data_IF_833325731011
#
_entry.id   IF_833325731011
#
_cell.length_a   1.000
_cell.length_b   1.000
_cell.length_c   1.000
_cell.angle_alpha   90.00
_cell.angle_beta   90.00
_cell.angle_gamma   90.00
#
_symmetry.space_group_name_H-M   'P 1'
#
loop_
_entity.id
_entity.type
_entity.pdbx_description
1 polymer ?
#
# COMPACT_ATOMS: atom_id res chain seq x y z
N UNK A 1 -12.15 12.81 -10.45
CA UNK A 1 -11.40 12.57 -8.91
C UNK A 1 -9.75 12.05 -9.34
N UNK A 2 -9.01 12.86 -8.25
CA UNK A 2 -7.76 12.70 -8.37
C UNK A 2 -7.29 11.11 -7.55
N UNK A 3 -6.48 10.32 -8.38
CA UNK A 3 -5.73 9.16 -7.73
C UNK A 3 -4.72 9.66 -7.26
N UNK A 4 -3.81 8.61 -6.34
CA UNK A 4 -2.51 8.55 -5.88
C UNK A 4 -2.06 7.56 -6.06
N UNK A 5 -1.02 6.86 -5.69
CA UNK A 5 -0.02 5.62 -5.14
C UNK A 5 0.69 6.35 -4.15
N UNK A 6 0.15 5.18 -3.18
CA UNK A 6 0.86 5.59 -1.93
C UNK A 6 1.79 4.33 -1.20
N UNK A 7 2.98 5.38 -0.95
CA UNK A 7 3.74 4.59 0.25
C UNK A 7 4.06 4.44 1.77
N UNK A 8 3.54 3.10 2.03
CA UNK A 8 3.51 3.18 3.70
C UNK A 8 4.68 2.70 3.96
N UNK A 9 5.39 2.81 5.29
CA UNK A 9 6.26 2.04 5.79
C UNK A 9 5.85 1.08 6.52
N UNK A 10 6.97 0.00 6.84
CA UNK A 10 6.49 -1.00 8.12
C UNK A 10 7.96 -1.40 8.27
N UNK A 11 8.34 -1.62 9.59
CA UNK A 11 9.60 -2.50 10.17
C UNK A 11 9.41 -3.90 9.67
N UNK A 12 8.02 -4.78 10.02
CA UNK A 12 7.46 -6.13 10.05
C UNK A 12 6.94 -6.62 8.85
N UNK A 13 7.06 -7.23 8.04
CA UNK A 13 5.88 -7.78 7.03
C UNK A 13 4.44 -7.94 8.00
N UNK A 14 4.54 -8.05 9.16
CA UNK A 14 3.00 -8.84 10.20
C UNK A 14 2.68 -7.39 9.85
N UNK A 15 3.44 -6.13 10.43
CA UNK A 15 2.81 -4.88 10.46
C UNK A 15 2.10 -4.24 9.16
N UNK A 16 3.07 -4.60 7.84
CA UNK A 16 2.74 -4.28 6.64
C UNK A 16 0.91 -4.92 6.55
N UNK A 17 1.24 -6.17 6.95
CA UNK A 17 -0.03 -6.91 6.46
C UNK A 17 -1.04 -5.92 7.55
N UNK A 18 -1.40 -6.01 8.62
CA UNK A 18 -2.29 -5.35 9.82
C UNK A 18 -2.48 -3.90 9.17
N UNK A 19 -1.61 -3.42 8.69
CA UNK A 19 -2.50 -1.53 7.90
C UNK A 19 -2.54 -1.78 7.10
N UNK A 20 -2.32 -2.69 5.69
CA UNK A 20 -3.25 -2.86 4.89
C UNK A 20 -4.44 -3.04 5.07
N UNK A 21 -4.54 -4.67 5.97
CA UNK A 21 -6.21 -5.16 6.23
C UNK A 21 -7.21 -3.88 6.85
N UNK A 22 -6.18 -3.36 7.67
CA UNK A 22 -7.17 -1.75 8.34
C UNK A 22 -7.65 -0.78 7.35
N UNK A 23 -6.74 -0.47 6.68
CA UNK A 23 -6.80 0.08 5.36
C UNK A 23 -8.21 -0.52 4.46
N UNK A 24 -8.40 -1.52 3.95
CA UNK A 24 -8.59 -2.24 2.98
C UNK A 24 -10.15 -2.38 3.89
N UNK A 25 -10.27 -2.85 5.03
CA UNK A 25 -11.86 -2.55 5.98
C UNK A 25 -12.61 -2.01 5.74
N UNK A 26 -11.68 -0.72 5.00
CA UNK A 26 -12.67 1.00 5.59
C UNK A 26 -12.84 1.48 4.03
N UNK A 27 -12.55 0.42 3.20
CA UNK A 27 -12.23 0.73 1.91
C UNK A 27 -11.13 1.82 1.28
N UNK A 28 -10.26 2.14 1.88
CA UNK A 28 -9.10 3.61 1.95
C UNK A 28 -8.56 3.28 1.09
N UNK A 29 -8.09 1.82 0.39
CA UNK A 29 -7.11 1.89 -0.67
C UNK A 29 -7.76 0.71 -1.21
N UNK A 30 -7.09 0.68 -2.66
CA UNK A 30 -7.56 -0.46 -3.67
C UNK A 30 -6.84 -2.05 -3.03
N UNK A 31 -5.69 -1.87 -2.10
CA UNK A 31 -4.59 -2.88 -1.92
C UNK A 31 -3.31 -3.27 -2.67
N UNK A 32 -2.43 -3.98 -2.74
CA UNK A 32 -0.83 -3.96 -3.33
C UNK A 32 0.06 -4.71 -2.69
N UNK A 33 0.96 -4.64 -3.11
CA UNK A 33 2.53 -5.21 -2.55
C UNK A 33 2.70 -4.87 -1.29
N UNK A 34 3.45 -5.91 -0.73
CA UNK A 34 4.32 -5.55 0.17
C UNK A 34 5.41 -6.11 -0.15
N UNK A 35 6.31 -5.06 -0.09
CA UNK A 35 7.65 -5.02 -0.93
C UNK A 35 9.08 -4.67 0.54
N UNK A 36 9.80 -5.85 0.73
CA UNK A 36 10.38 -5.74 2.12
C UNK A 36 12.11 -5.79 1.03
N UNK A 37 13.09 -5.07 1.88
CA UNK A 37 14.72 -5.08 1.60
C UNK A 37 15.17 -4.39 2.86
N UNK A 38 16.84 -4.68 2.61
CA UNK A 38 17.50 -3.69 3.43
C UNK A 38 17.45 -2.24 3.33
N UNK A 39 17.50 -1.63 4.54
CA UNK A 39 16.98 0.05 4.53
C UNK A 39 18.36 0.67 5.39
N UNK A 40 18.77 2.34 4.69
CA UNK A 40 20.07 2.76 5.65
C UNK A 40 18.65 4.10 5.75
N UNK A 41 18.93 4.28 7.52
CA UNK A 41 18.46 5.85 7.47
C UNK A 41 19.49 6.43 8.40
N UNK A 42 19.68 7.72 8.11
CA UNK A 42 20.08 8.77 9.12
C UNK A 42 19.49 9.58 10.03
N UNK A 43 19.84 8.95 11.71
CA UNK A 43 18.96 9.70 12.59
C UNK A 43 19.65 10.48 13.33
N UNK A 44 19.14 11.45 14.26
CA UNK A 44 19.83 11.80 15.39
C UNK A 44 18.75 11.80 16.72
N UNK A 45 19.59 11.17 17.37
CA UNK A 45 18.64 10.67 18.42
C UNK A 45 18.88 11.58 19.36
N UNK A 46 18.89 12.46 19.59
CA UNK A 46 19.09 13.90 20.63
C UNK A 46 17.69 13.90 21.16
N UNK A 47 16.73 13.79 20.56
CA UNK A 47 15.25 14.25 21.21
C UNK A 47 14.04 12.23 21.01
N UNK A 48 15.23 11.57 20.53
CA UNK A 48 14.72 10.57 20.74
C UNK A 48 14.37 9.97 21.51
N UNK A 49 13.25 8.66 22.17
CA UNK A 49 13.27 7.47 23.02
C UNK A 49 14.05 6.86 23.11
N UNK A 50 15.96 6.95 23.26
CA UNK A 50 16.62 5.64 23.59
C UNK A 50 17.52 5.98 24.14
N UNK A 51 18.69 5.14 24.72
CA UNK A 51 19.21 5.19 26.36
C UNK A 51 20.27 6.63 25.94
N UNK A 52 20.16 7.19 27.30
CA UNK A 52 20.97 8.51 27.74
C UNK A 52 22.41 8.95 26.94
N UNK A 53 22.94 7.76 26.95
CA UNK A 53 24.28 7.96 26.10
C UNK A 53 24.42 7.43 24.47
N UNK A 54 22.89 7.88 24.02
CA UNK A 54 23.03 8.03 22.91
C UNK A 54 21.90 9.06 22.58
N UNK A 55 21.61 9.79 23.36
CA UNK A 55 21.13 11.24 23.15
C UNK A 55 21.98 12.22 22.82
N UNK A 56 23.44 12.58 21.98
CA UNK A 56 24.17 12.94 21.67
C UNK A 56 23.57 14.07 19.95
N UNK A 57 23.75 14.98 20.02
CA UNK A 57 23.59 15.85 18.87
C UNK A 57 24.29 15.37 17.87
N UNK A 58 24.44 13.98 17.14
CA UNK A 58 24.94 13.69 16.33
C UNK A 58 23.68 12.48 15.69
N UNK A 59 24.11 12.39 14.03
CA UNK A 59 24.07 11.80 13.13
C UNK A 59 24.33 10.06 13.08
N UNK A 60 23.61 9.17 13.21
CA UNK A 60 23.79 7.57 12.88
C UNK A 60 23.22 7.17 11.94
N UNK A 61 23.81 6.09 11.67
CA UNK A 61 23.01 5.30 10.38
C UNK A 61 22.49 4.07 11.11
N UNK A 62 21.57 3.82 10.82
CA UNK A 62 20.66 2.96 11.10
C UNK A 62 20.59 1.89 9.81
N UNK A 63 20.91 0.22 9.95
CA UNK A 63 20.52 -0.59 9.02
C UNK A 63 19.47 -1.66 9.78
N UNK A 64 18.82 -1.80 8.64
CA UNK A 64 17.41 -3.00 8.95
C UNK A 64 16.63 -3.26 7.87
N UNK A 65 16.18 -4.60 7.57
CA UNK A 65 15.25 -4.58 6.66
C UNK A 65 13.74 -4.29 7.53
N UNK A 66 13.46 -3.62 6.28
CA UNK A 66 12.11 -2.68 6.12
C UNK A 66 11.20 -2.59 4.91
N UNK A 67 9.87 -2.57 5.45
CA UNK A 67 8.92 -2.82 4.25
C UNK A 67 8.30 -1.43 3.84
N UNK A 68 7.91 -1.70 2.57
CA UNK A 68 6.21 -0.87 1.85
C UNK A 68 5.67 -0.80 1.58
N UNK A 69 4.21 -0.68 1.74
CA UNK A 69 3.09 -0.98 1.23
C UNK A 69 2.92 -0.18 -0.25
N UNK A 70 2.83 -0.73 -0.82
CA UNK A 70 2.59 0.33 -2.25
C UNK A 70 1.21 -0.04 -2.70
N UNK A 71 0.28 1.33 -2.58
CA UNK A 71 -1.09 0.87 -2.92
C UNK A 71 -1.67 1.85 -3.68
N UNK A 72 -2.88 2.26 -3.60
CA UNK A 72 -3.62 3.36 -4.23
C UNK A 72 -5.06 3.47 -3.39
N UNK A 73 -5.02 5.38 -3.40
CA UNK A 73 -6.18 6.12 -3.16
C UNK A 73 -6.65 7.46 -4.06
N UNK A 74 -7.68 7.64 -3.58
CA UNK A 74 -8.23 8.93 -4.02
C UNK A 74 -7.54 10.23 -2.41
N UNK A 75 -7.93 11.48 -3.76
CA UNK A 75 -7.46 12.26 -2.64
C UNK A 75 -8.69 12.88 -1.38
N UNK A 76 -9.71 12.61 -1.52
CA UNK A 76 -10.47 12.89 -0.38
C UNK A 76 -10.56 11.75 0.85
N UNK A 77 -9.59 10.49 0.46
CA UNK A 77 -9.14 9.61 1.39
C UNK A 77 -7.97 9.90 2.30
N UNK A 78 -7.44 10.72 2.06
CA UNK A 78 -6.05 10.73 1.94
C UNK A 78 -5.96 11.52 3.90
N UNK A 79 -6.33 11.55 4.39
CA UNK A 79 -6.22 12.16 5.61
C UNK A 79 -6.95 10.78 6.85
N UNK A 80 -7.80 10.36 6.44
CA UNK A 80 -8.68 8.90 7.19
C UNK A 80 -7.47 7.76 6.88
N UNK A 81 -6.81 7.41 5.67
CA UNK A 81 -5.52 6.76 5.69
C UNK A 81 -4.58 6.93 6.28
N UNK A 82 -4.38 8.67 6.41
CA UNK A 82 -3.02 8.48 7.77
C UNK A 82 -3.68 7.93 9.05
N UNK A 83 -4.95 8.43 9.46
CA UNK A 83 -5.25 8.44 11.28
C UNK A 83 -4.77 6.77 11.23
N UNK A 84 -5.58 6.23 10.42
CA UNK A 84 -6.04 4.41 10.08
C UNK A 84 -4.82 3.52 9.93
N UNK A 85 -3.34 4.41 9.02
CA UNK A 85 -3.01 3.94 9.18
C UNK A 85 -1.26 3.86 10.46
N UNK A 86 -1.63 4.81 10.78
CA UNK A 86 -1.08 5.45 11.65
C UNK A 86 -1.39 4.49 13.73
N UNK A 87 -2.37 4.29 13.56
CA UNK A 87 -3.38 4.10 14.61
C UNK A 87 -3.12 2.08 14.38
N UNK A 88 -2.68 1.95 13.12
CA UNK A 88 -2.33 0.19 13.26
C UNK A 88 -1.00 0.17 12.61
N UNK A 89 -0.06 0.91 13.00
CA UNK A 89 1.21 1.10 13.13
C UNK A 89 1.90 0.53 14.19
N UNK A 90 2.69 -0.12 14.72
CA UNK A 90 3.51 -0.10 16.33
C UNK A 90 4.70 0.94 15.87
N UNK A 91 5.27 1.22 14.61
CA UNK A 91 6.09 2.57 14.83
C UNK A 91 5.85 3.54 15.35
N UNK A 92 6.58 4.39 15.73
CA UNK A 92 6.98 5.65 16.31
C UNK A 92 6.45 6.49 14.78
N UNK A 93 6.91 6.39 13.95
CA UNK A 93 7.07 7.45 12.56
C UNK A 93 6.48 6.06 11.42
N UNK A 94 5.09 5.97 11.31
CA UNK A 94 5.04 5.35 10.23
C UNK A 94 4.99 6.50 8.88
N UNK A 95 6.13 6.18 8.25
CA UNK A 95 6.33 6.97 6.69
C UNK A 95 5.35 6.56 5.82
N UNK A 96 4.82 7.71 5.70
CA UNK A 96 3.24 7.80 4.57
C UNK A 96 3.83 9.31 3.29
N UNK A 97 3.62 8.35 1.93
CA UNK A 97 4.01 9.60 0.91
C UNK A 97 2.74 9.19 -0.15
N UNK A 98 1.58 10.45 -0.73
CA UNK A 98 1.06 10.33 -1.59
C UNK A 98 1.69 10.93 -3.08
N UNK A 99 1.82 10.06 -4.03
CA UNK A 99 2.47 10.45 -5.42
C UNK A 99 1.07 10.74 -6.15
N UNK A 100 0.83 11.67 -7.04
CA UNK A 100 -0.14 11.60 -7.86
C UNK A 100 0.19 10.87 -9.19
N UNK A 101 -0.64 10.04 -9.89
CA UNK A 101 -0.83 9.52 -10.96
C UNK A 101 -1.62 9.80 -12.57
N UNK A 102 -0.51 9.28 -13.33
CA UNK A 102 -1.21 9.17 -14.51
C UNK A 102 -1.69 7.95 -14.63
N UNK A 103 -2.74 7.51 -15.02
CA UNK A 103 -4.12 6.30 -15.17
C UNK A 103 -4.09 5.77 -16.60
N UNK A 104 -3.71 4.69 -16.97
CA UNK A 104 -4.31 4.31 -17.78
C UNK A 104 -5.46 3.76 -17.72
N UNK A 105 -6.44 3.51 -18.72
CA UNK A 105 -8.02 3.41 -18.76
C UNK A 105 -8.41 2.57 -17.87
N UNK A 106 -7.91 1.22 -17.77
CA UNK A 106 -8.23 -0.20 -17.60
C UNK A 106 -7.83 0.38 -15.60
N UNK A 107 -6.70 1.18 -15.10
CA UNK A 107 -6.24 1.13 -14.39
C UNK A 107 -7.27 2.31 -13.48
N UNK A 108 -7.77 2.89 -14.30
CA UNK A 108 -8.65 3.78 -13.72
C UNK A 108 -10.15 3.73 -13.43
N UNK A 109 -10.75 2.46 -14.24
CA UNK A 109 -11.99 1.86 -14.12
C UNK A 109 -11.90 0.86 -13.00
N UNK A 110 -10.68 0.12 -12.60
CA UNK A 110 -10.18 -0.70 -11.66
C UNK A 110 -10.56 -0.38 -10.48
N UNK A 111 -9.98 1.09 -10.11
CA UNK A 111 -9.74 2.18 -8.83
C UNK A 111 -11.45 3.04 -9.17
N UNK A 112 -11.77 3.29 -10.16
CA UNK A 112 -13.28 3.89 -9.74
C UNK A 112 -14.03 2.69 -8.76
N UNK A 113 -14.60 1.65 -9.74
CA UNK A 113 -14.81 0.19 -9.22
C UNK A 113 -14.31 -0.38 -7.64
N UNK A 114 -13.22 -0.26 -7.77
CA UNK A 114 -12.98 -0.41 -6.08
C UNK A 114 -13.95 0.54 -4.65
N UNK A 115 -13.82 2.21 -5.24
CA UNK A 115 -14.25 3.17 -4.41
C UNK A 115 -15.82 3.05 -4.24
N UNK A 116 -16.05 2.52 -5.32
CA UNK A 116 -17.62 2.76 -5.54
C UNK A 116 -18.80 2.11 -4.39
N UNK A 117 -19.53 2.52 -4.03
CA UNK A 117 -20.84 2.16 -2.84
C UNK A 117 -20.00 2.74 -1.99
N UNK A 118 -19.11 3.04 -1.34
CA UNK A 118 -18.16 3.47 -0.12
C UNK A 118 -19.20 3.82 0.81
N UNK A 119 -19.53 3.15 2.36
CA UNK A 119 -20.56 3.93 3.15
C UNK A 119 -20.31 3.37 4.39
N UNK A 120 -19.51 2.72 4.99
CA UNK A 120 -18.94 1.67 6.05
C UNK A 120 -17.71 0.97 6.23
N UNK A 121 -17.69 0.03 7.04
CA UNK A 121 -16.60 -0.82 7.10
C UNK A 121 -17.11 -1.90 6.60
N UNK A 122 -16.27 -2.55 5.70
CA UNK A 122 -16.39 -3.97 4.75
C UNK A 122 -15.39 -4.90 5.75
N UNK A 123 -15.61 -5.91 5.53
CA UNK A 123 -15.66 -7.22 5.49
C UNK A 123 -14.46 -8.01 3.85
N UNK A 124 -13.78 -7.86 3.44
CA UNK A 124 -13.73 -8.14 1.88
C UNK A 124 -13.51 -10.18 2.61
N UNK A 125 -14.23 -10.73 1.33
CA UNK A 125 -14.32 -12.31 1.65
C UNK A 125 -13.10 -12.48 0.67
N UNK A 126 -12.15 -13.25 1.12
CA UNK A 126 -11.20 -14.11 0.67
C UNK A 126 -11.45 -15.08 -0.66
N UNK A 127 -11.04 -14.64 -1.87
CA UNK A 127 -10.89 -15.36 -2.96
C UNK A 127 -9.86 -15.93 -3.89
N UNK A 128 -9.68 -17.38 -4.04
CA UNK A 128 -8.42 -17.26 -4.30
C UNK A 128 -7.97 -16.67 -6.03
N UNK A 129 -7.30 -16.00 -5.87
CA UNK A 129 -6.83 -15.02 -6.99
C UNK A 129 -6.21 -15.60 -8.04
N UNK A 130 -5.55 -16.95 -7.98
CA UNK A 130 -5.54 -17.71 -9.30
C UNK A 130 -6.82 -18.48 -10.04
N UNK A 131 -7.64 -18.26 -9.10
CA UNK A 131 -9.16 -18.93 -9.75
C UNK A 131 -9.92 -17.35 -10.26
N UNK A 132 -9.24 -16.52 -9.97
CA UNK A 132 -10.30 -15.03 -10.06
C UNK A 132 -9.28 -13.61 -10.77
N UNK A 133 -8.22 -14.45 -11.83
CA UNK A 133 -7.40 -13.11 -12.71
C UNK A 133 -8.49 -12.60 -13.50
N UNK A 134 -9.57 -11.84 -13.54
CA UNK A 134 -10.59 -10.98 -14.27
C UNK A 134 -10.47 -10.07 -13.30
N UNK A 135 -9.94 -8.90 -13.69
CA UNK A 135 -10.03 -7.25 -12.36
C UNK A 135 -10.77 -6.53 -13.43
N UNK A 136 -10.90 -7.17 -14.91
CA UNK A 136 -11.80 -6.06 -15.64
C UNK A 136 -12.26 -7.15 -16.78
N UNK A 137 -14.08 -6.23 -16.92
CA UNK A 137 -14.80 -7.61 -18.09
C UNK A 137 -13.47 -7.87 -19.50
N UNK A 138 -14.12 -8.84 -19.96
CA UNK A 138 -13.33 -9.53 -20.99
C UNK A 138 -13.70 -8.83 -22.60
N UNK A 139 -14.56 -8.05 -22.35
CA UNK A 139 -14.94 -7.20 -23.52
C UNK A 139 -14.41 -5.74 -24.01
N UNK A 140 -12.95 -5.27 -22.08
CA UNK A 140 -12.65 -4.05 -22.71
C UNK A 140 -10.90 -4.97 -22.87
N UNK A 141 -10.77 -5.82 -22.70
CA UNK A 141 -9.38 -5.77 -22.48
C UNK A 141 -9.30 -7.64 -23.12
N UNK A 142 -10.01 -7.89 -24.91
CA UNK A 142 -10.34 -8.95 -24.70
C UNK A 142 -9.05 -9.66 -25.52
N UNK A 143 -7.39 -8.79 -25.41
CA UNK A 143 -6.46 -9.43 -26.13
C UNK A 143 -5.76 -10.42 -25.28
N UNK A 144 -5.64 -9.12 -23.57
CA UNK A 144 -4.52 -10.16 -22.66
C UNK A 144 -4.66 -11.24 -21.65
N UNK A 145 -3.77 -12.18 -21.62
CA UNK A 145 -3.89 -13.02 -20.57
C UNK A 145 -4.22 -13.17 -19.59
N UNK A 146 -5.28 -13.70 -18.91
CA UNK A 146 -5.98 -14.07 -17.66
C UNK A 146 -4.82 -14.88 -16.79
N UNK A 147 -3.54 -14.96 -17.14
CA UNK A 147 -2.38 -16.14 -16.40
C UNK A 147 -1.09 -15.53 -17.21
N UNK A 148 -0.24 -15.20 -15.50
CA UNK A 148 1.26 -14.99 -15.58
C UNK A 148 2.07 -16.51 -15.62
N UNK A 149 1.16 -17.34 -16.33
CA UNK A 149 2.08 -18.24 -17.06
C UNK A 149 1.82 -18.16 -18.80
N UNK A 150 1.25 -17.65 -19.19
CA UNK A 150 1.37 -17.49 -20.63
C UNK A 150 2.19 -16.94 -21.78
N UNK A 151 2.77 -17.02 -22.80
CA UNK A 151 3.59 -17.20 -23.58
C UNK A 151 3.05 -15.43 -24.07
N UNK A 152 4.55 -14.46 -23.65
CA UNK A 152 3.90 -13.19 -24.35
C UNK A 152 2.94 -13.03 -25.35
N UNK A 153 1.63 -12.18 -25.52
CA UNK A 153 1.08 -12.12 -26.14
C UNK A 153 -0.13 -13.42 -26.92
N UNK A 154 0.14 -14.41 -26.10
CA UNK A 154 -0.44 -15.60 -26.54
C UNK A 154 -1.96 -15.73 -25.60
N UNK A 155 -2.87 -15.82 -26.73
CA UNK A 155 -4.59 -15.18 -26.45
C UNK A 155 -4.66 -17.08 -26.53
N UNK A 156 -5.82 -17.54 -25.03
CA UNK A 156 -6.63 -18.28 -25.40
C UNK A 156 -7.79 -17.44 -24.45
#
# INVERSE_FOLDING_TARGET
>A
MQYYQVFISAEQTAQAHRILDALMAKQLVLGGPVVGGPARFLWNFKESDVPAEMREHKLFTLEQDYNYIITYTREDLKAELIDVAESASLEEVCMISFLPIETNRSLKELLDATFEGRGGDVTPEPVDAVAALTFVPKEVVPTRTKSSTGAPGTRR
#
